data_IF_246154669219
#
_entry.id   IF_246154669219
#
_cell.length_a   1.000
_cell.length_b   1.000
_cell.length_c   1.000
_cell.angle_alpha   90.00
_cell.angle_beta   90.00
_cell.angle_gamma   90.00
#
_symmetry.space_group_name_H-M   'P 1'
#
loop_
_entity.id
_entity.type
_entity.pdbx_description
1 polymer ?
#
# COMPACT_ATOMS: atom_id res chain seq x y z
N UNK A 1 16.20 23.18 -9.49
CA UNK A 1 15.64 22.78 -8.43
C UNK A 1 15.77 22.15 -7.68
N UNK A 2 16.37 22.38 -6.54
CA UNK A 2 16.98 21.37 -5.37
C UNK A 2 16.12 20.45 -4.66
N UNK A 3 16.33 19.19 -4.59
CA UNK A 3 15.97 18.18 -3.99
C UNK A 3 16.39 17.37 -2.70
N UNK A 4 15.72 16.59 -1.77
CA UNK A 4 16.29 15.98 -0.76
C UNK A 4 15.74 14.39 -1.39
N UNK A 5 17.17 13.54 -0.80
CA UNK A 5 17.29 12.51 -1.17
C UNK A 5 18.26 12.27 0.37
N UNK A 6 17.06 11.21 1.21
CA UNK A 6 17.77 10.71 2.36
C UNK A 6 18.64 12.06 3.30
N UNK A 7 17.64 12.85 3.39
CA UNK A 7 17.97 14.44 3.98
C UNK A 7 18.55 15.16 3.91
N UNK A 8 19.59 15.06 2.58
CA UNK A 8 20.47 15.61 2.00
C UNK A 8 20.15 16.51 0.43
N UNK A 9 20.33 17.44 0.06
CA UNK A 9 20.01 17.93 -0.98
C UNK A 9 21.05 17.34 -1.86
N UNK A 10 20.33 17.19 -2.90
CA UNK A 10 20.68 16.63 -4.30
C UNK A 10 20.34 17.64 -5.64
N UNK A 11 21.35 17.60 -6.51
CA UNK A 11 21.08 18.40 -7.77
C UNK A 11 20.55 17.01 -8.51
N UNK A 12 19.20 16.62 -9.40
CA UNK A 12 19.02 16.15 -10.48
C UNK A 12 18.35 17.13 -11.84
N UNK A 13 19.60 16.34 -12.74
CA UNK A 13 19.42 17.34 -14.12
C UNK A 13 19.06 15.63 -15.21
N UNK A 14 18.57 16.49 -16.35
CA UNK A 14 18.64 15.89 -17.43
C UNK A 14 19.37 16.79 -18.67
N UNK A 15 20.25 16.15 -19.23
CA UNK A 15 20.99 16.61 -20.23
C UNK A 15 21.68 15.89 -21.05
N UNK A 16 21.58 15.94 -22.12
CA UNK A 16 22.51 15.06 -23.75
C UNK A 16 21.14 13.41 -23.77
N UNK A 17 19.86 13.88 -23.20
CA UNK A 17 18.83 12.91 -23.38
C UNK A 17 19.39 11.82 -22.13
N UNK A 18 19.94 11.99 -21.41
CA UNK A 18 20.63 11.71 -19.84
C UNK A 18 20.35 11.86 -18.85
N UNK A 19 19.69 11.35 -17.60
CA UNK A 19 19.85 12.09 -16.71
C UNK A 19 20.88 11.69 -15.84
N UNK A 20 21.04 12.58 -14.85
CA UNK A 20 22.08 12.95 -14.08
C UNK A 20 21.39 13.23 -12.05
N UNK A 21 22.27 12.38 -11.25
CA UNK A 21 22.24 12.76 -9.94
C UNK A 21 23.32 13.46 -9.04
N UNK A 22 23.34 14.36 -9.03
CA UNK A 22 24.69 14.80 -8.62
C UNK A 22 26.19 14.56 -9.25
N UNK A 23 26.10 14.79 -10.43
CA UNK A 23 27.26 14.77 -11.78
C UNK A 23 27.29 13.26 -12.29
N UNK A 24 26.11 11.96 -11.58
CA UNK A 24 26.24 10.69 -11.83
C UNK A 24 25.17 10.08 -12.82
N UNK A 25 25.43 9.40 -13.73
CA UNK A 25 24.81 9.10 -14.99
C UNK A 25 23.85 8.26 -14.37
N UNK A 26 22.74 8.36 -14.42
CA UNK A 26 21.46 7.55 -14.07
C UNK A 26 21.16 6.81 -15.25
N UNK A 27 21.87 5.38 -15.86
CA UNK A 27 21.48 4.63 -16.57
C UNK A 27 20.17 4.03 -16.88
N UNK A 28 19.49 3.99 -17.69
CA UNK A 28 17.99 2.94 -18.25
C UNK A 28 17.20 3.20 -17.28
N UNK A 29 16.34 4.27 -16.64
CA UNK A 29 15.78 5.09 -16.41
C UNK A 29 14.20 5.43 -16.45
N UNK A 30 13.08 5.21 -15.71
CA UNK A 30 11.86 5.50 -15.74
C UNK A 30 11.78 6.64 -14.69
N UNK A 31 11.13 7.76 -15.20
CA UNK A 31 11.49 8.50 -14.31
C UNK A 31 9.89 9.03 -13.76
N UNK A 32 9.28 9.13 -12.88
CA UNK A 32 7.91 8.90 -12.55
C UNK A 32 7.45 10.39 -11.46
N UNK A 33 6.73 11.01 -11.49
CA UNK A 33 6.31 12.45 -10.87
C UNK A 33 4.91 12.20 -9.91
N UNK A 34 5.00 12.94 -8.90
CA UNK A 34 3.45 12.64 -7.61
C UNK A 34 4.05 14.24 -7.59
N UNK A 35 2.90 14.94 -8.19
CA UNK A 35 2.85 16.34 -8.32
C UNK A 35 2.71 16.80 -6.70
N UNK A 36 2.94 18.35 -6.27
CA UNK A 36 2.31 18.77 -5.14
C UNK A 36 0.77 19.24 -5.48
N UNK A 37 0.23 19.33 -4.32
CA UNK A 37 -1.16 19.77 -4.50
C UNK A 37 -1.57 20.56 -2.96
N UNK A 38 -2.53 21.26 -2.94
CA UNK A 38 -3.06 22.00 -1.67
C UNK A 38 -3.28 20.85 -0.67
N UNK A 39 -3.35 19.76 -1.10
CA UNK A 39 -3.32 18.72 0.39
C UNK A 39 -2.34 17.87 0.69
N UNK A 40 -1.12 18.04 -0.52
CA UNK A 40 0.13 17.22 -0.17
C UNK A 40 1.27 18.27 -0.17
N UNK A 41 1.93 18.46 0.75
CA UNK A 41 3.33 19.84 0.94
C UNK A 41 4.35 19.58 -0.04
N UNK A 42 4.69 18.44 -0.69
CA UNK A 42 5.74 18.20 -1.58
C UNK A 42 5.41 17.56 -2.60
N UNK A 43 6.00 17.85 -3.43
CA UNK A 43 6.29 17.02 -5.13
C UNK A 43 7.53 15.77 -4.89
N UNK A 44 6.94 14.64 -5.29
CA UNK A 44 8.09 14.07 -5.46
C UNK A 44 8.73 13.52 -6.98
N UNK A 45 9.64 12.92 -7.19
CA UNK A 45 10.16 12.62 -8.62
C UNK A 45 11.24 11.19 -7.60
N UNK A 46 10.07 10.34 -8.71
CA UNK A 46 10.43 8.83 -8.48
C UNK A 46 11.30 8.31 -9.49
N UNK A 47 12.90 7.93 -9.48
CA UNK A 47 13.63 7.35 -10.15
C UNK A 47 13.73 5.71 -10.19
N UNK A 48 13.02 5.14 -11.05
CA UNK A 48 13.28 3.58 -11.07
C UNK A 48 14.84 3.11 -11.20
N UNK A 49 15.26 2.82 -11.27
CA UNK A 49 16.73 1.91 -11.46
C UNK A 49 16.72 0.65 -12.38
N UNK A 50 16.89 0.53 -13.54
CA UNK A 50 16.70 -1.08 -14.24
C UNK A 50 17.87 -1.74 -14.05
N UNK A 51 19.42 -0.98 -13.46
CA UNK A 51 20.87 -1.57 -13.50
C UNK A 51 21.14 -2.03 -11.97
N UNK A 52 21.55 -3.53 -12.53
CA UNK A 52 21.61 -3.49 -10.88
C UNK A 52 22.71 -3.44 -10.19
N UNK A 53 23.88 -2.61 -10.89
CA UNK A 53 24.59 -1.94 -10.42
C UNK A 53 24.39 -0.81 -8.94
N UNK A 54 23.43 0.10 -10.17
CA UNK A 54 23.01 1.48 -9.33
C UNK A 54 21.92 1.04 -8.43
N UNK A 55 21.18 -0.32 -8.34
CA UNK A 55 20.32 -0.95 -7.28
C UNK A 55 20.86 -1.11 -5.88
N UNK A 56 21.85 -1.85 -6.00
CA UNK A 56 23.24 -1.94 -5.19
C UNK A 56 23.81 -0.63 -4.13
N UNK A 57 23.25 0.41 -5.43
CA UNK A 57 23.85 1.78 -4.33
C UNK A 57 22.71 2.51 -3.77
N UNK A 58 22.09 2.39 -4.78
CA UNK A 58 20.50 3.16 -4.23
C UNK A 58 19.06 2.57 -4.01
N UNK A 59 19.20 0.94 -3.79
CA UNK A 59 18.00 0.21 -3.92
C UNK A 59 17.32 0.44 -5.65
N UNK A 60 16.02 -0.05 -5.47
CA UNK A 60 15.60 0.14 -6.77
C UNK A 60 15.01 1.27 -7.36
N UNK A 61 14.23 2.30 -6.31
CA UNK A 61 14.03 3.22 -6.64
C UNK A 61 14.33 4.91 -5.93
N UNK A 62 14.82 5.39 -6.76
CA UNK A 62 15.40 7.02 -5.46
C UNK A 62 14.33 7.47 -5.69
N UNK A 63 13.91 8.29 -4.61
CA UNK A 63 13.03 9.02 -4.52
C UNK A 63 13.57 10.62 -3.54
N UNK A 64 13.30 11.44 -4.84
CA UNK A 64 13.28 12.67 -4.70
C UNK A 64 12.22 13.80 -4.04
N UNK A 65 12.51 14.74 -3.15
CA UNK A 65 11.82 14.98 -2.25
C UNK A 65 11.86 16.61 -2.70
N UNK A 66 10.63 17.23 -3.22
CA UNK A 66 11.23 18.63 -3.22
C UNK A 66 11.29 19.71 -2.04
N UNK A 67 11.50 20.41 -2.11
CA UNK A 67 11.18 21.64 -1.11
C UNK A 67 9.81 21.94 -1.07
N UNK A 68 9.20 22.36 0.08
CA UNK A 68 7.77 22.33 0.87
C UNK A 68 7.78 23.89 0.22
N UNK A 69 6.06 23.65 -0.18
CA UNK A 69 5.68 25.19 -1.24
C UNK A 69 4.97 25.97 0.18
N UNK A 70 4.78 25.38 1.41
CA UNK A 70 4.70 25.95 2.66
C UNK A 70 5.91 26.76 2.97
N UNK A 71 6.51 26.85 2.55
CA UNK A 71 8.36 27.61 2.92
C UNK A 71 8.09 29.00 2.37
N UNK A 72 8.09 29.38 3.15
CA UNK A 72 8.44 31.83 2.87
C UNK A 72 7.54 31.78 1.88
N UNK A 73 5.88 31.28 2.02
CA UNK A 73 5.29 32.20 1.61
C UNK A 73 4.94 33.62 2.22
N UNK A 74 4.65 34.57 1.30
CA UNK A 74 4.62 35.72 1.94
C UNK A 74 2.85 36.22 2.01
N UNK A 75 2.32 36.91 2.87
CA UNK A 75 0.98 36.50 3.22
C UNK A 75 -0.36 36.78 1.77
N UNK A 76 0.43 37.65 0.86
CA UNK A 76 -0.13 37.82 -0.61
C UNK A 76 -0.42 37.17 -1.77
N UNK A 77 0.52 35.38 -1.38
CA UNK A 77 0.56 34.86 -2.73
C UNK A 77 -0.59 33.62 -2.59
N UNK A 78 -0.89 33.58 -3.50
CA UNK A 78 -1.85 32.66 -3.51
C UNK A 78 -1.48 31.17 -3.66
N UNK A 79 -1.93 30.34 -2.82
CA UNK A 79 -1.67 28.87 -2.71
C UNK A 79 -1.56 28.05 -3.84
N UNK A 80 -2.81 28.29 -4.49
CA UNK A 80 -2.93 27.49 -6.03
C UNK A 80 -1.86 27.83 -6.91
N UNK A 81 -0.89 29.32 -7.06
CA UNK A 81 -0.11 29.92 -7.87
C UNK A 81 1.10 29.35 -7.60
N UNK A 82 1.32 28.87 -6.32
CA UNK A 82 2.67 28.40 -6.00
C UNK A 82 2.96 27.55 -6.28
N UNK A 83 1.84 26.19 -5.53
CA UNK A 83 1.57 25.03 -6.26
C UNK A 83 1.84 24.37 -7.68
N UNK A 84 1.37 25.24 -8.27
CA UNK A 84 1.34 25.29 -9.72
C UNK A 84 2.63 25.60 -10.42
N UNK A 85 2.96 26.64 -9.97
CA UNK A 85 4.65 27.35 -10.31
C UNK A 85 5.79 26.40 -9.63
N UNK A 86 5.88 25.25 -8.86
CA UNK A 86 6.13 24.14 -7.70
C UNK A 86 6.30 23.21 -9.21
N UNK A 87 4.93 22.78 -9.30
CA UNK A 87 4.89 21.76 -10.24
C UNK A 87 5.58 22.20 -11.69
N UNK A 88 5.45 23.23 -12.01
CA UNK A 88 5.91 23.46 -13.68
C UNK A 88 7.31 23.51 -13.71
N UNK A 89 8.08 24.28 -12.62
CA UNK A 89 9.74 23.96 -12.59
C UNK A 89 9.92 22.76 -12.57
N UNK A 90 9.49 21.62 -12.09
CA UNK A 90 9.34 20.27 -11.85
C UNK A 90 9.66 19.84 -13.09
N UNK A 91 8.35 19.79 -13.61
CA UNK A 91 8.25 19.08 -15.35
C UNK A 91 8.67 19.86 -16.37
N UNK A 92 9.56 21.20 -16.24
CA UNK A 92 10.67 21.67 -17.29
C UNK A 92 11.97 21.10 -16.93
N UNK A 93 12.03 20.27 -15.84
CA UNK A 93 13.76 19.51 -15.59
C UNK A 93 13.91 18.19 -16.82
N UNK A 94 12.78 17.75 -17.05
CA UNK A 94 12.89 16.26 -18.04
C UNK A 94 11.71 15.70 -17.95
N UNK A 95 11.25 14.69 -19.37
CA UNK A 95 10.51 14.12 -19.41
C UNK A 95 10.06 13.45 -18.29
N UNK A 96 8.68 12.40 -17.92
CA UNK A 96 8.37 11.99 -16.42
C UNK A 96 6.82 11.38 -16.83
N UNK A 97 6.61 10.78 -16.28
CA UNK A 97 5.42 9.56 -16.52
C UNK A 97 4.71 10.59 -15.24
N UNK A 98 3.45 11.10 -15.16
CA UNK A 98 2.87 11.68 -14.54
C UNK A 98 2.12 10.19 -13.46
N UNK A 99 2.45 10.04 -12.19
CA UNK A 99 1.72 8.91 -11.34
C UNK A 99 0.28 9.30 -11.66
N UNK A 100 -0.62 8.65 -11.74
CA UNK A 100 -2.38 9.22 -12.18
C UNK A 100 -3.36 8.17 -11.66
N UNK A 101 -2.99 7.52 -11.21
CA UNK A 101 -3.74 6.27 -10.22
C UNK A 101 -3.66 5.71 -8.74
N UNK A 102 -3.95 6.11 -8.00
CA UNK A 102 -3.34 6.13 -6.36
C UNK A 102 -4.90 4.70 -5.99
N UNK A 103 -4.34 4.21 -4.62
CA UNK A 103 -5.22 3.94 -3.69
C UNK A 103 -4.70 4.30 -2.53
N UNK A 104 -5.64 4.86 -1.49
CA UNK A 104 -5.07 5.18 -0.20
C UNK A 104 -5.16 3.73 0.54
N UNK A 105 -3.98 3.31 1.19
CA UNK A 105 -3.65 2.36 2.12
C UNK A 105 -2.57 1.97 2.92
N UNK A 106 -2.16 1.04 3.74
CA UNK A 106 -1.13 0.66 4.38
C UNK A 106 -0.21 -0.27 3.31
N UNK A 107 0.66 0.39 2.98
CA UNK A 107 1.51 -0.99 2.28
C UNK A 107 2.64 -2.10 3.44
N UNK A 108 2.60 -3.20 3.04
CA UNK A 108 3.20 -4.04 3.71
C UNK A 108 3.24 -4.06 5.06
N UNK A 109 4.49 -3.88 5.87
CA UNK A 109 4.15 -3.89 7.17
C UNK A 109 4.74 -2.22 7.90
N UNK A 110 4.23 -1.42 6.63
CA UNK A 110 4.28 -0.19 7.14
C UNK A 110 3.12 0.20 8.14
N UNK A 111 2.98 1.24 8.75
CA UNK A 111 2.17 1.26 10.20
C UNK A 111 1.66 2.72 9.66
N UNK A 112 1.79 3.87 8.35
CA UNK A 112 0.98 4.85 8.02
C UNK A 112 -0.12 4.70 6.60
N UNK A 113 -1.08 4.80 6.55
CA UNK A 113 -2.10 5.24 5.54
C UNK A 113 -2.07 6.11 4.76
N UNK A 114 -1.17 5.72 3.56
CA UNK A 114 -1.19 7.07 2.51
C UNK A 114 -1.43 6.48 0.85
N UNK A 115 -1.23 7.44 -0.32
CA UNK A 115 -1.27 7.21 -1.14
C UNK A 115 -0.19 6.08 -1.96
N UNK A 116 -0.73 5.04 -2.20
CA UNK A 116 0.14 4.11 -2.94
C UNK A 116 -0.29 3.99 -4.49
N UNK A 117 0.55 4.79 -5.70
CA UNK A 117 0.69 4.53 -6.97
C UNK A 117 0.42 3.69 -6.89
N UNK A 118 -0.49 2.65 -8.38
CA UNK A 118 -0.24 1.62 -8.99
C UNK A 118 0.04 1.87 -10.67
N UNK A 119 1.05 1.80 -11.15
CA UNK A 119 1.27 1.99 -12.37
C UNK A 119 2.86 1.13 -13.08
N UNK A 120 2.24 0.54 -14.34
CA UNK A 120 3.41 -0.32 -14.43
C UNK A 120 3.65 -1.51 -14.18
N UNK A 121 2.72 -2.05 -13.34
CA UNK A 121 2.75 -2.98 -12.64
C UNK A 121 3.57 -2.93 -11.37
N UNK A 122 3.87 -1.91 -10.86
CA UNK A 122 4.61 -1.81 -9.76
C UNK A 122 3.99 -0.38 -8.68
N UNK A 123 4.16 -0.84 -7.37
CA UNK A 123 3.55 -0.07 -6.23
C UNK A 123 4.61 1.31 -6.08
N UNK A 124 4.57 2.08 -6.27
CA UNK A 124 5.08 3.62 -6.20
C UNK A 124 4.60 4.66 -4.69
N UNK A 125 4.87 4.61 -3.50
CA UNK A 125 4.27 5.03 -2.29
C UNK A 125 5.38 6.14 -2.44
N UNK A 126 5.58 7.73 -2.87
CA UNK A 126 6.38 8.31 -2.52
C UNK A 126 6.78 8.77 -1.10
N UNK A 127 5.91 9.13 -0.10
CA UNK A 127 5.65 9.48 0.82
C UNK A 127 6.48 8.65 1.81
N UNK A 128 6.35 7.48 2.00
CA UNK A 128 7.05 6.52 2.73
C UNK A 128 8.16 5.61 1.79
N UNK A 129 8.82 6.66 0.94
CA UNK A 129 9.70 5.77 0.03
C UNK A 129 9.93 4.37 -0.25
N UNK A 130 8.29 3.70 -0.52
CA UNK A 130 8.09 2.76 -0.96
C UNK A 130 8.01 2.31 -2.09
N UNK A 131 8.58 1.57 -2.19
CA UNK A 131 8.83 0.70 -3.41
C UNK A 131 8.38 -0.94 -3.54
N UNK A 132 7.88 -1.45 -4.79
CA UNK A 132 7.72 -3.15 -4.89
C UNK A 132 7.38 -2.99 -6.66
N UNK A 133 7.95 -4.08 -7.18
CA UNK A 133 7.64 -4.43 -8.35
C UNK A 133 7.00 -5.61 -8.48
N UNK A 134 5.43 -5.85 -9.15
CA UNK A 134 4.99 -7.06 -9.65
C UNK A 134 4.62 -7.15 -10.61
N UNK A 135 5.84 -7.02 -11.45
CA UNK A 135 5.64 -7.96 -13.10
C UNK A 135 5.59 -8.85 -13.17
N UNK A 136 5.58 -9.86 -12.38
CA UNK A 136 5.79 -11.36 -12.11
C UNK A 136 4.47 -11.49 -10.94
N UNK A 137 3.44 -11.10 -10.95
CA UNK A 137 2.24 -11.27 -10.25
C UNK A 137 1.53 -12.32 -10.87
N UNK A 138 1.25 -13.03 -9.92
CA UNK A 138 0.39 -14.82 -10.36
C UNK A 138 -1.15 -14.33 -10.28
N UNK A 139 -1.22 -14.12 -8.83
CA UNK A 139 -2.73 -13.86 -8.72
C UNK A 139 -2.73 -12.46 -7.83
N UNK A 140 -3.89 -12.06 -7.79
CA UNK A 140 -4.21 -10.44 -6.66
C UNK A 140 -5.22 -11.25 -5.86
N UNK A 141 -5.54 -11.09 -4.01
CA UNK A 141 -6.52 -11.47 -3.63
C UNK A 141 -7.11 -10.17 -3.01
N UNK A 142 -8.13 -10.00 -3.12
CA UNK A 142 -9.15 -9.17 -2.44
C UNK A 142 -9.22 -10.13 -0.96
N UNK A 143 -8.63 -9.66 0.28
CA UNK A 143 -9.07 -10.08 1.45
C UNK A 143 -9.86 -9.49 2.28
N UNK A 144 -10.52 -10.37 3.34
CA UNK A 144 -11.97 -9.78 3.84
C UNK A 144 -12.91 -8.92 3.72
N UNK A 145 -13.23 -9.49 2.13
CA UNK A 145 -13.87 -8.49 1.03
C UNK A 145 -15.82 -9.39 1.25
N UNK A 146 -16.25 -8.58 1.72
CA UNK A 146 -17.51 -8.86 2.16
C UNK A 146 -18.64 -7.90 2.18
N UNK A 147 -20.26 -8.41 1.90
CA UNK A 147 -21.05 -7.27 1.56
C UNK A 147 -20.76 -6.32 2.77
N UNK A 148 -20.74 -6.52 4.16
CA UNK A 148 -20.25 -5.36 5.26
C UNK A 148 -19.55 -5.02 5.51
N UNK A 149 -18.07 -5.11 5.03
CA UNK A 149 -16.90 -4.45 5.18
C UNK A 149 -16.65 -3.31 4.50
N UNK A 150 -16.16 -2.11 5.08
CA UNK A 150 -16.06 -0.50 3.94
C UNK A 150 -14.97 -0.66 3.66
N UNK A 151 -13.52 -1.75 4.35
CA UNK A 151 -12.66 -1.69 3.73
C UNK A 151 -11.91 -3.24 3.59
N UNK A 152 -11.15 -3.23 2.39
CA UNK A 152 -10.58 -4.28 2.18
C UNK A 152 -9.24 -4.09 1.89
N UNK A 153 -8.36 -5.57 2.14
CA UNK A 153 -6.48 -5.52 1.77
C UNK A 153 -6.85 -6.56 0.48
N UNK A 154 -5.80 -6.05 -0.84
CA UNK A 154 -5.39 -6.39 -1.40
C UNK A 154 -3.64 -7.37 -1.30
N UNK A 155 -3.57 -8.33 -1.89
CA UNK A 155 -2.60 -9.02 -1.58
C UNK A 155 -2.10 -9.32 -2.98
N UNK A 156 -0.66 -9.15 -3.21
CA UNK A 156 0.10 -9.77 -4.87
C UNK A 156 0.97 -10.54 -4.90
N UNK A 157 0.06 -12.01 -5.15
CA UNK A 157 0.85 -12.78 -5.25
C UNK A 157 1.81 -13.40 -6.12
N UNK A 158 3.49 -13.24 -5.72
CA UNK A 158 4.32 -13.77 -7.01
C UNK A 158 4.64 -15.13 -7.17
N UNK A 159 4.80 -15.10 -8.68
CA UNK A 159 5.35 -16.15 -8.87
C UNK A 159 6.60 -16.92 -8.39
N UNK A 160 7.52 -16.22 -7.75
CA UNK A 160 8.52 -16.57 -6.94
C UNK A 160 8.09 -16.49 -5.30
N UNK A 161 7.20 -17.07 -5.02
CA UNK A 161 6.37 -17.12 -3.78
C UNK A 161 6.82 -16.01 -2.84
N UNK A 162 6.78 -15.13 -3.45
CA UNK A 162 6.69 -14.04 -2.65
C UNK A 162 5.67 -13.48 -2.44
N UNK A 163 5.16 -12.60 -1.37
CA UNK A 163 3.52 -11.57 -1.44
C UNK A 163 3.91 -10.54 -0.74
N UNK A 164 2.92 -9.10 -1.59
CA UNK A 164 2.76 -8.21 -0.97
C UNK A 164 1.29 -7.69 -0.33
N UNK A 165 1.42 -7.19 0.21
CA UNK A 165 0.04 -6.77 0.95
C UNK A 165 -0.16 -5.46 1.22
N UNK A 166 -1.34 -4.98 0.50
CA UNK A 166 -1.97 -3.44 0.80
C UNK A 166 -3.15 -3.53 1.73
N UNK A 167 -3.29 -2.54 2.74
CA UNK A 167 -3.76 -3.07 3.85
C UNK A 167 -5.28 -1.90 3.75
N UNK A 168 -5.90 -2.00 4.39
CA UNK A 168 -7.01 -0.67 4.99
C UNK A 168 -7.98 0.34 3.66
N UNK A 169 -7.73 -0.45 2.58
CA UNK A 169 -8.64 0.03 1.31
C UNK A 169 -9.82 0.17 1.33
N UNK A 170 -9.90 1.87 0.97
CA UNK A 170 -11.46 1.84 1.18
C UNK A 170 -12.13 1.12 -0.09
N UNK A 171 -12.97 0.02 0.00
CA UNK A 171 -14.19 -0.52 -1.04
C UNK A 171 -14.77 0.55 -2.07
N UNK A 172 -15.75 1.20 -1.54
CA UNK A 172 -16.00 2.15 -2.11
C UNK A 172 -15.58 3.35 -3.51
N UNK A 173 -14.32 4.07 -2.98
CA UNK A 173 -13.59 4.31 -3.16
C UNK A 173 -13.12 3.89 -4.63
N UNK A 174 -12.18 2.74 -4.08
CA UNK A 174 -11.23 2.28 -5.06
C UNK A 174 -11.78 0.69 -5.99
N UNK A 175 -12.61 -0.01 -5.04
CA UNK A 175 -12.63 -1.46 -5.84
C UNK A 175 -12.91 -1.28 -7.88
N UNK A 176 -13.83 -0.11 -7.47
CA UNK A 176 -13.68 -0.15 -9.25
C UNK A 176 -12.89 -0.17 -10.37
N UNK A 177 -12.07 0.80 -10.09
CA UNK A 177 -10.75 1.43 -10.75
C UNK A 177 -10.05 0.49 -10.81
N UNK A 178 -9.93 -0.44 -9.33
CA UNK A 178 -9.20 -1.72 -9.12
C UNK A 178 -9.27 -2.97 -9.97
N UNK A 179 -10.68 -3.32 -10.08
CA UNK A 179 -11.09 -4.41 -10.98
C UNK A 179 -10.89 -4.04 -12.19
N UNK A 180 -11.35 -2.71 -13.09
CA UNK A 180 -10.34 -2.42 -14.03
C UNK A 180 -8.94 -2.48 -14.49
N UNK A 181 -8.38 -1.80 -13.74
CA UNK A 181 -7.00 -1.69 -13.70
C UNK A 181 -6.14 -3.24 -13.58
N UNK A 182 -6.79 -4.40 -12.91
CA UNK A 182 -6.78 -5.61 -13.14
C UNK A 182 -6.83 -6.27 -14.29
N UNK A 183 -8.40 -6.26 -14.42
CA UNK A 183 -9.00 -7.06 -16.03
C UNK A 183 -8.03 -6.22 -17.49
N UNK A 184 -7.85 -4.72 -17.30
CA UNK A 184 -7.07 -4.34 -18.41
C UNK A 184 -5.64 -5.19 -18.63
N UNK A 185 -5.02 -5.39 -17.14
CA UNK A 185 -3.73 -5.78 -17.58
C UNK A 185 -3.40 -7.18 -16.76
N UNK A 186 -4.94 -8.33 -17.42
CA UNK A 186 -4.24 -9.65 -17.36
C UNK A 186 -4.10 -10.07 -16.21
N UNK A 187 -4.45 -9.36 -14.77
CA UNK A 187 -4.16 -9.94 -13.54
C UNK A 187 -5.41 -10.85 -12.97
N UNK A 188 -5.17 -11.62 -12.84
CA UNK A 188 -6.30 -13.06 -12.55
C UNK A 188 -6.58 -12.21 -10.48
N UNK A 189 -7.79 -12.26 -10.28
CA UNK A 189 -8.14 -11.57 -8.98
C UNK A 189 -9.13 -12.26 -8.73
N UNK A 190 -8.82 -12.94 -7.03
CA UNK A 190 -9.70 -13.92 -6.57
C UNK A 190 -10.62 -13.14 -5.29
N UNK A 191 -11.67 -12.61 -4.99
CA UNK A 191 -12.33 -12.71 -3.91
C UNK A 191 -12.26 -13.69 -2.91
N UNK A 192 -11.94 -13.14 -1.46
CA UNK A 192 -11.95 -14.07 -0.54
C UNK A 192 -13.10 -13.14 0.76
N UNK A 193 -13.28 -14.41 1.69
CA UNK A 193 -14.29 -13.90 2.55
C UNK A 193 -13.88 -13.08 3.90
N UNK A 194 -14.22 -13.15 5.05
CA UNK A 194 -14.73 -11.91 5.87
C UNK A 194 -12.94 -12.58 6.73
N UNK A 195 -12.63 -13.57 6.59
CA UNK A 195 -11.36 -14.07 7.64
C UNK A 195 -9.83 -13.75 6.81
N UNK A 196 -9.13 -13.43 7.31
CA UNK A 196 -7.68 -13.04 6.76
C UNK A 196 -6.81 -14.51 6.23
N UNK A 197 -6.40 -14.58 5.18
CA UNK A 197 -5.61 -15.72 4.44
C UNK A 197 -4.82 -16.46 5.40
N UNK A 198 -4.94 -17.45 5.85
CA UNK A 198 -3.42 -18.74 6.21
C UNK A 198 -3.04 -19.10 5.20
N UNK A 199 -1.57 -17.60 4.47
CA UNK A 199 -1.05 -18.08 3.49
C UNK A 199 -0.03 -19.64 3.72
N UNK A 200 0.34 -19.71 4.66
CA UNK A 200 1.22 -20.90 5.00
C UNK A 200 0.22 -21.80 4.42
N UNK A 201 -0.41 -22.19 4.51
CA UNK A 201 -1.43 -23.23 4.26
C UNK A 201 -1.68 -23.17 2.61
N UNK A 202 -2.12 -22.20 2.33
CA UNK A 202 -2.44 -21.13 0.79
C UNK A 202 -0.86 -21.83 0.24
N UNK A 203 -0.12 -21.58 0.79
CA UNK A 203 1.35 -21.91 -0.18
C UNK A 203 1.33 -23.44 -0.31
N UNK A 204 1.22 -24.01 0.91
CA UNK A 204 1.32 -25.89 0.96
C UNK A 204 0.35 -26.31 -0.15
N UNK A 205 -1.09 -26.05 -0.22
CA UNK A 205 -1.70 -26.67 -0.83
C UNK A 205 -1.42 -26.14 -2.51
N UNK A 206 -1.41 -25.29 -3.31
CA UNK A 206 -1.09 -24.32 -4.40
C UNK A 206 0.22 -25.15 -4.64
N UNK A 207 1.72 -25.23 -3.94
CA UNK A 207 3.10 -26.17 -4.42
C UNK A 207 2.80 -27.12 -4.34
N UNK A 208 2.06 -28.09 -3.04
CA UNK A 208 2.40 -28.93 -3.36
C UNK A 208 1.26 -30.00 -3.89
N UNK A 209 0.02 -30.26 -3.72
CA UNK A 209 -1.39 -30.16 -4.55
C UNK A 209 -1.32 -29.46 -5.84
N UNK A 210 -0.49 -28.86 -6.47
CA UNK A 210 -1.00 -28.07 -7.52
C UNK A 210 -2.27 -27.85 -7.63
N UNK A 211 -3.58 -27.17 -7.02
CA UNK A 211 -4.60 -26.46 -7.20
C UNK A 211 -4.29 -25.34 -7.49
N UNK A 212 -5.32 -25.30 -8.32
CA UNK A 212 -5.37 -23.18 -9.11
C UNK A 212 -6.16 -22.47 -7.53
N UNK A 213 -6.04 -21.32 -8.07
CA UNK A 213 -5.46 -20.19 -6.79
C UNK A 213 -6.88 -19.96 -6.22
N UNK A 214 -7.94 -20.32 -6.90
CA UNK A 214 -9.86 -19.87 -6.45
C UNK A 214 -9.68 -21.39 -5.57
N UNK A 215 -9.19 -22.79 -5.84
CA UNK A 215 -9.23 -24.01 -5.18
C UNK A 215 -8.76 -23.94 -3.94
N UNK A 216 -7.77 -23.34 -4.33
CA UNK A 216 -6.78 -23.09 -2.57
C UNK A 216 -7.38 -22.64 -1.68
N UNK A 217 -8.30 -21.29 -1.65
CA UNK A 217 -9.15 -20.60 -0.68
C UNK A 217 -10.33 -21.45 -0.85
N UNK A 218 -11.25 -21.90 -1.83
CA UNK A 218 -12.27 -22.59 -1.80
C UNK A 218 -11.85 -24.34 -2.08
N UNK A 219 -11.17 -25.00 -1.02
CA UNK A 219 -11.20 -26.19 -1.30
C UNK A 219 -12.41 -26.84 -1.50
N UNK A 220 -12.79 -27.54 -3.02
CA UNK A 220 -14.01 -28.33 -3.22
C UNK A 220 -14.53 -28.99 -1.85
N UNK A 221 -15.39 -28.38 -1.15
CA UNK A 221 -16.11 -28.86 0.13
C UNK A 221 -16.50 -30.20 0.05
N UNK A 222 -16.65 -31.15 0.76
CA UNK A 222 -17.59 -32.35 0.77
C UNK A 222 -18.76 -31.37 1.04
N UNK A 223 -19.20 -31.57 -0.87
CA UNK A 223 -20.39 -31.30 -1.58
C UNK A 223 -21.71 -32.64 -1.25
N UNK A 224 -21.73 -32.31 0.56
CA UNK A 224 -23.20 -32.75 0.77
C UNK A 224 -23.94 -31.17 0.98
N UNK A 225 -25.27 -31.07 -0.01
CA UNK A 225 -26.35 -30.17 -0.31
C UNK A 225 -26.41 -29.35 1.22
N UNK A 226 -25.97 -28.38 1.21
CA UNK A 226 -27.11 -27.36 1.79
C UNK A 226 -27.18 -26.15 1.32
N UNK A 227 -27.95 -25.83 0.36
CA UNK A 227 -28.81 -24.74 -0.06
C UNK A 227 -29.35 -23.71 0.81
N UNK A 228 -28.49 -22.97 1.48
CA UNK A 228 -28.96 -21.91 2.19
C UNK A 228 -29.83 -20.90 1.27
N UNK A 229 -30.99 -21.16 1.02
CA UNK A 229 -31.64 -19.68 0.62
C UNK A 229 -31.44 -18.03 1.46
N UNK A 230 -31.06 -17.78 0.86
CA UNK A 230 -30.84 -15.86 1.48
C UNK A 230 -31.86 -15.92 1.25
N UNK A 231 -33.27 -16.02 2.15
CA UNK A 231 -34.59 -15.21 1.99
C UNK A 231 -34.04 -13.83 1.93
N UNK A 232 -34.83 -13.38 0.92
CA UNK A 232 -34.54 -11.63 0.17
C UNK A 232 -35.76 -11.01 1.43
N UNK A 233 -35.03 -10.18 2.33
CA UNK A 233 -35.62 -9.51 3.82
C UNK A 233 -36.00 -8.14 2.76
N UNK A 234 -37.61 -8.18 2.95
CA UNK A 234 -38.15 -6.56 2.30
C UNK A 234 -37.37 -5.47 2.68
N UNK A 235 -36.51 -4.58 1.79
CA UNK A 235 -36.14 -3.43 2.46
C UNK A 235 -37.38 -2.54 2.92
N UNK A 236 -37.79 -2.32 4.28
CA UNK A 236 -38.41 -1.29 4.09
C UNK A 236 -37.47 0.10 3.84
N UNK A 237 -38.44 0.45 3.02
CA UNK A 237 -38.08 1.81 2.16
C UNK A 237 -38.29 2.90 3.59
N UNK A 238 -37.89 4.10 3.59
CA UNK A 238 -37.65 4.92 4.60
C UNK A 238 -37.49 4.62 5.79
N UNK A 239 -36.31 5.56 6.54
CA UNK A 239 -35.32 6.20 7.70
C UNK A 239 -35.00 7.42 7.20
N UNK A 240 -35.29 8.46 6.16
CA UNK A 240 -34.38 9.92 6.64
C UNK A 240 -34.50 10.47 7.98
N UNK A 241 -32.82 10.98 8.16
CA UNK A 241 -33.53 11.93 8.58
C UNK A 241 -32.65 12.02 10.48
N UNK A 242 -31.29 12.87 10.23
CA UNK A 242 -30.56 13.44 11.96
C UNK A 242 -30.65 12.72 13.07
N UNK A 243 -29.21 11.99 13.04
CA UNK A 243 -28.71 11.78 14.42
C UNK A 243 -27.91 12.84 14.55
N UNK A 244 -28.36 13.74 15.45
CA UNK A 244 -27.15 14.67 15.86
C UNK A 244 -26.66 14.16 17.46
N UNK A 245 -25.65 14.26 17.25
CA UNK A 245 -24.50 14.13 17.92
C UNK A 245 -24.90 15.35 19.44
N UNK A 246 -25.18 14.06 20.52
CA UNK A 246 -25.49 15.15 21.50
C UNK A 246 -24.40 14.28 22.86
N UNK A 247 -23.78 15.15 23.12
CA UNK A 247 -22.85 14.59 24.00
C UNK A 247 -23.21 14.37 25.43
N UNK A 248 -22.23 13.54 26.28
CA UNK A 248 -22.97 13.33 27.91
C UNK A 248 -24.04 12.65 28.48
N UNK A 249 -23.12 11.88 28.43
CA UNK A 249 -23.51 10.63 30.20
C UNK A 249 -22.60 9.42 30.01
N UNK A 250 -21.55 9.65 30.89
CA UNK A 250 -20.42 8.63 31.33
C UNK A 250 -21.53 7.41 32.48
N UNK A 251 -21.32 6.15 31.28
CA UNK A 251 -21.88 5.05 32.47
C UNK A 251 -20.91 3.85 32.67
N UNK A 252 -20.36 4.30 33.85
CA UNK A 252 -19.48 3.61 34.56
C UNK A 252 -20.29 2.64 34.63
N UNK A 253 -19.97 1.45 34.09
CA UNK A 253 -19.91 -0.42 34.24
C UNK A 253 -19.08 -0.96 35.37
N UNK A 254 -19.68 -1.33 36.39
CA UNK A 254 -18.64 -2.03 37.54
C UNK A 254 -18.61 -3.27 36.70
N UNK A 255 -17.16 -3.55 36.93
CA UNK A 255 -16.95 -5.03 36.29
C UNK A 255 -16.83 -5.36 37.92
N UNK A 256 -17.16 -6.84 38.64
CA UNK A 256 -17.43 -7.55 39.44
C UNK A 256 -15.70 -7.84 39.22
N UNK A 257 -15.04 -8.42 40.46
CA UNK A 257 -13.56 -8.37 40.95
C UNK A 257 -13.50 -9.63 40.45
N UNK A 258 -14.32 -10.87 40.57
CA UNK A 258 -14.13 -11.96 40.47
C UNK A 258 -13.74 -12.73 39.06
N UNK A 259 -13.85 -11.49 38.23
CA UNK A 259 -13.62 -11.21 36.73
C UNK A 259 -11.96 -10.88 36.37
N UNK A 260 -11.75 -10.38 36.86
CA UNK A 260 -10.63 -9.50 36.57
C UNK A 260 -9.45 -10.54 37.05
N UNK A 261 -8.88 -11.16 38.35
CA UNK A 261 -8.42 -12.05 38.45
C UNK A 261 -7.92 -13.88 37.36
N UNK A 262 -8.71 -13.47 36.34
CA UNK A 262 -8.93 -14.59 35.25
C UNK A 262 -7.99 -14.37 34.01
N UNK A 263 -8.28 -12.35 33.60
CA UNK A 263 -7.30 -11.88 32.86
C UNK A 263 -5.80 -11.79 33.13
N UNK A 264 -5.46 -11.75 34.30
CA UNK A 264 -3.96 -11.25 34.62
C UNK A 264 -3.29 -12.56 34.47
N UNK A 265 -3.67 -14.15 35.03
CA UNK A 265 -3.15 -14.92 34.98
C UNK A 265 -2.60 -15.83 33.31
N UNK A 266 -3.54 -15.20 32.23
CA UNK A 266 -3.23 -15.53 30.93
C UNK A 266 -1.74 -14.69 30.02
N UNK A 267 -1.43 -13.72 30.78
CA UNK A 267 -0.72 -12.58 30.22
C UNK A 267 0.79 -12.82 30.61
N UNK A 268 1.17 -13.30 31.67
CA UNK A 268 2.03 -13.70 32.70
C UNK A 268 2.93 -14.88 31.76
N UNK A 269 1.98 -15.84 30.67
CA UNK A 269 2.95 -16.85 30.00
C UNK A 269 3.24 -16.72 28.76
N UNK A 270 3.30 -15.52 28.23
CA UNK A 270 3.77 -15.15 26.67
C UNK A 270 4.62 -14.17 26.82
N UNK A 271 4.93 -13.67 27.42
CA UNK A 271 6.54 -12.85 27.54
C UNK A 271 7.50 -13.59 27.18
N UNK A 272 7.63 -13.95 26.53
CA UNK A 272 9.40 -14.53 25.98
C UNK A 272 9.49 -13.20 24.88
N UNK A 273 9.86 -11.95 24.95
CA UNK A 273 9.96 -10.94 24.26
C UNK A 273 11.62 -11.41 23.73
N UNK A 274 11.10 -11.28 22.27
CA UNK A 274 12.42 -11.85 21.24
C UNK A 274 13.16 -10.48 21.48
N UNK A 275 14.67 -11.06 21.79
CA UNK A 275 15.37 -9.86 21.83
C UNK A 275 15.68 -9.11 20.80
N UNK A 276 16.30 -7.87 20.46
CA UNK A 276 16.75 -7.38 19.28
C UNK A 276 17.98 -8.21 18.66
N UNK A 277 18.01 -8.37 18.83
CA UNK A 277 19.58 -9.54 18.68
C UNK A 277 19.65 -11.02 17.77
N UNK A 278 18.97 -11.40 17.84
CA UNK A 278 17.75 -12.23 16.83
C UNK A 278 17.88 -11.68 15.65
N UNK A 279 17.50 -10.71 14.89
CA UNK A 279 17.57 -10.09 13.39
C UNK A 279 18.84 -9.77 12.68
N UNK A 280 19.75 -10.02 13.67
CA UNK A 280 21.52 -9.79 13.08
C UNK A 280 22.14 -11.33 12.58
N UNK A 281 21.54 -12.11 13.06
CA UNK A 281 21.52 -13.46 12.98
C UNK A 281 20.78 -14.00 11.80
N UNK A 282 19.58 -13.45 11.67
CA UNK A 282 18.90 -14.26 10.36
C UNK A 282 19.65 -13.35 8.84
N UNK A 283 19.65 -12.42 8.97
CA UNK A 283 20.40 -11.62 7.95
C UNK A 283 22.06 -12.43 7.42
N UNK A 284 22.54 -12.74 8.29
CA UNK A 284 24.14 -13.83 8.20
C UNK A 284 23.87 -14.44 7.97
N UNK A 285 22.76 -15.75 7.77
CA UNK A 285 22.57 -17.06 7.24
C UNK A 285 22.28 -16.75 5.86
N UNK A 286 21.74 -15.75 5.51
CA UNK A 286 21.25 -15.35 3.81
C UNK A 286 22.16 -15.63 2.72
N UNK A 287 23.55 -14.65 3.08
CA UNK A 287 25.11 -14.73 2.90
C UNK A 287 25.89 -16.35 2.28
N UNK A 288 25.59 -17.13 2.57
CA UNK A 288 26.08 -18.23 2.54
C UNK A 288 25.56 -19.07 1.31
#
# INVERSE_FOLDING_TARGET
MNFKYKKKNVTFTYKDKKFYLNNENLLNVNVYLSPASLTKEFAYVCIRLNVPLMQKKYGNCIFLRSDSWLKKQTDEENDAMIVDNMNKKIYEICPMILLSMNVEATPGAKMEKTDVFIQDKQLICPELNFYYNFENVDVVFYQRFTSYTRTFDLTFVLKNKKRMDLTVIDRKKYMKDLDKYFKENNIEVVKTGPDPINWADVYERHYKYQFDWIHVYMPPSDTEEEEDEWVQGETDEELSDDYIYSSEDEVSVDIPESKKRKLDEQWENKGKVLDSDDYDRWEKKQKV
#
